data_IF_582986053614
#
_entry.id   IF_582986053614
#
_cell.length_a   1.000
_cell.length_b   1.000
_cell.length_c   1.000
_cell.angle_alpha   90.00
_cell.angle_beta   90.00
_cell.angle_gamma   90.00
#
_symmetry.space_group_name_H-M   'P 1'
#
loop_
_entity.id
_entity.type
_entity.pdbx_description
1 polymer ?
#
# COMPACT_ATOMS: atom_id res chain seq x y z
N UNK A 1 -12.59 -1.77 -7.50
CA UNK A 1 -13.64 -1.10 -6.97
C UNK A 1 -14.25 -1.19 -5.87
N UNK A 2 -13.49 -0.48 -4.75
CA UNK A 2 -14.72 -0.39 -3.09
C UNK A 2 -14.07 1.00 -2.16
N UNK A 3 -14.91 1.89 -2.60
CA UNK A 3 -15.38 2.49 -1.30
C UNK A 3 -13.82 3.69 -1.25
N UNK A 4 -13.61 4.84 -1.79
CA UNK A 4 -13.44 6.36 -1.90
C UNK A 4 -15.03 6.57 -1.12
N UNK A 5 -15.02 6.78 0.44
CA UNK A 5 -15.98 7.63 0.85
C UNK A 5 -15.70 7.19 2.14
N UNK A 6 -15.91 8.62 2.93
CA UNK A 6 -15.80 8.76 4.64
C UNK A 6 -14.25 9.23 5.23
N UNK A 7 -13.56 9.69 4.74
CA UNK A 7 -12.67 10.83 5.30
C UNK A 7 -13.05 12.14 5.27
N UNK A 8 -13.92 12.68 4.98
CA UNK A 8 -14.31 14.56 5.36
C UNK A 8 -15.78 14.62 5.89
N UNK A 9 -15.85 14.20 6.70
CA UNK A 9 -17.26 14.92 7.32
C UNK A 9 -17.32 14.80 8.74
N UNK A 10 -16.02 15.33 9.41
CA UNK A 10 -15.97 16.30 10.31
C UNK A 10 -15.63 17.45 9.52
N UNK A 11 -16.01 18.03 9.27
CA UNK A 11 -16.25 19.62 9.28
C UNK A 11 -15.97 19.74 10.90
N UNK A 12 -15.00 19.87 10.91
CA UNK A 12 -14.84 20.46 12.96
C UNK A 12 -15.39 21.79 12.74
N UNK A 13 -16.49 22.27 13.04
CA UNK A 13 -16.96 23.48 12.68
C UNK A 13 -16.57 24.23 13.70
N UNK A 14 -15.70 25.32 12.94
CA UNK A 14 -15.38 26.58 13.32
C UNK A 14 -16.02 26.94 14.79
N UNK A 15 -15.76 26.67 15.85
CA UNK A 15 -16.02 26.81 16.79
C UNK A 15 -16.50 28.59 16.88
N UNK A 16 -17.69 28.96 16.68
CA UNK A 16 -18.71 30.25 16.14
C UNK A 16 -19.18 30.33 17.23
N UNK A 17 -18.75 29.29 18.61
CA UNK A 17 -19.73 30.14 19.97
C UNK A 17 -18.63 31.40 20.18
N UNK A 18 -17.64 31.46 20.09
CA UNK A 18 -16.74 32.49 20.11
C UNK A 18 -17.23 34.00 19.45
N UNK A 19 -17.59 33.27 18.17
CA UNK A 19 -17.77 34.57 17.36
C UNK A 19 -19.83 34.99 17.87
N UNK A 20 -20.58 34.07 18.21
CA UNK A 20 -21.54 34.76 18.86
C UNK A 20 -21.36 35.74 19.92
N UNK A 21 -21.90 36.82 19.72
CA UNK A 21 -21.67 38.43 20.51
C UNK A 21 -21.67 37.84 22.09
N UNK A 22 -21.08 37.70 22.57
CA UNK A 22 -20.82 38.50 23.80
C UNK A 22 -21.36 40.14 23.71
N UNK A 23 -22.11 40.70 22.87
CA UNK A 23 -22.44 41.96 22.61
C UNK A 23 -21.12 42.84 23.42
N UNK A 24 -20.42 43.64 22.32
CA UNK A 24 -20.07 44.93 23.12
C UNK A 24 -20.67 45.42 23.65
N UNK A 25 -20.37 45.89 25.11
CA UNK A 25 -21.33 46.83 25.76
C UNK A 25 -21.00 48.51 24.68
N UNK A 26 -20.44 48.45 24.86
CA UNK A 26 -19.96 49.72 23.72
C UNK A 26 -20.51 49.86 22.72
N UNK A 27 -20.33 48.85 21.76
CA UNK A 27 -21.06 48.81 20.72
C UNK A 27 -23.04 48.70 20.41
N UNK A 28 -23.54 47.68 21.54
CA UNK A 28 -24.47 47.73 22.08
C UNK A 28 -24.95 49.14 23.14
N UNK A 29 -24.49 49.99 23.62
CA UNK A 29 -24.84 51.03 24.43
C UNK A 29 -25.15 52.30 23.37
N UNK A 30 -24.50 52.33 22.51
CA UNK A 30 -24.98 53.42 21.13
C UNK A 30 -23.89 54.28 21.85
N UNK A 31 -22.48 54.16 21.95
CA UNK A 31 -21.68 55.36 22.44
C UNK A 31 -22.13 57.29 22.36
N UNK A 32 -22.53 57.52 23.76
CA UNK A 32 -23.17 58.63 23.66
C UNK A 32 -22.27 60.07 22.84
N UNK A 33 -22.21 60.29 21.88
CA UNK A 33 -21.46 60.83 21.08
C UNK A 33 -20.96 62.25 22.02
N UNK A 34 -19.79 62.88 22.51
CA UNK A 34 -20.27 63.63 23.46
C UNK A 34 -19.88 65.25 22.41
N UNK A 35 -21.23 66.25 23.00
CA UNK A 35 -20.97 67.27 22.26
C UNK A 35 -19.60 68.00 22.41
N UNK A 36 -19.43 68.99 21.49
CA UNK A 36 -18.60 70.02 21.53
C UNK A 36 -19.08 71.01 22.67
N UNK A 37 -18.47 71.43 23.37
CA UNK A 37 -18.79 72.70 24.38
C UNK A 37 -19.26 73.38 23.95
N UNK A 38 -20.13 74.23 24.20
CA UNK A 38 -21.27 75.83 23.69
C UNK A 38 -20.16 76.94 24.02
N UNK A 39 -19.92 77.87 23.40
CA UNK A 39 -19.23 79.00 23.57
C UNK A 39 -19.72 79.68 25.21
N UNK A 40 -18.50 80.18 25.52
CA UNK A 40 -19.00 80.71 26.81
C UNK A 40 -20.13 81.68 26.67
N UNK A 41 -20.81 82.35 27.83
CA UNK A 41 -21.85 82.90 27.95
C UNK A 41 -21.72 84.30 28.38
N UNK A 42 -20.04 84.37 29.16
CA UNK A 42 -19.54 85.36 29.60
C UNK A 42 -18.69 85.69 28.45
N UNK A 43 -19.06 86.92 28.02
CA UNK A 43 -17.97 88.27 27.71
C UNK A 43 -16.66 88.44 27.86
N UNK A 44 -15.34 88.21 27.84
CA UNK A 44 -14.15 88.76 28.92
C UNK A 44 -14.02 90.50 28.37
N UNK A 45 -14.31 92.20 29.00
CA UNK A 45 -14.24 93.07 28.43
C UNK A 45 -12.67 93.00 27.83
N UNK A 46 -12.84 94.23 26.94
CA UNK A 46 -11.93 94.26 26.10
C UNK A 46 -10.85 95.25 27.05
N UNK A 47 -9.88 95.39 26.81
CA UNK A 47 -9.16 96.55 27.20
C UNK A 47 -9.86 97.88 27.03
N UNK A 48 -9.55 98.66 28.04
CA UNK A 48 -10.58 100.20 27.63
C UNK A 48 -12.20 100.22 27.81
N UNK A 49 -12.82 98.81 28.30
CA UNK A 49 -14.02 98.53 28.34
C UNK A 49 -14.33 98.89 29.96
N UNK A 50 -15.41 99.85 30.46
CA UNK A 50 -15.80 100.67 31.49
C UNK A 50 -16.03 99.24 32.47
N UNK A 51 -15.12 99.38 33.65
CA UNK A 51 -15.90 97.97 34.61
C UNK A 51 -16.85 97.91 35.16
N UNK A 52 -17.15 96.57 35.16
CA UNK A 52 -18.63 96.12 35.20
C UNK A 52 -18.94 96.16 37.02
N UNK A 53 -20.45 96.74 37.42
CA UNK A 53 -20.21 96.49 38.54
C UNK A 53 -20.41 95.05 39.42
N UNK A 54 -20.04 95.37 40.90
CA UNK A 54 -19.71 94.28 41.68
C UNK A 54 -21.17 93.54 41.09
N UNK A 55 -22.64 93.45 41.16
CA UNK A 55 -23.56 92.92 40.93
C UNK A 55 -23.34 92.35 39.69
N UNK A 56 -23.24 92.62 38.54
CA UNK A 56 -22.27 91.86 37.52
C UNK A 56 -21.28 91.26 37.42
N UNK A 57 -20.35 91.26 37.97
CA UNK A 57 -19.43 90.97 38.19
C UNK A 57 -20.08 89.02 39.02
N UNK A 58 -20.18 89.10 40.23
CA UNK A 58 -20.95 88.42 40.45
C UNK A 58 -22.17 87.00 39.68
N UNK A 59 -23.10 87.91 39.06
CA UNK A 59 -23.93 87.41 38.01
C UNK A 59 -23.28 86.49 37.19
N UNK A 60 -21.85 87.44 37.01
CA UNK A 60 -21.03 86.06 35.83
C UNK A 60 -20.14 85.29 36.15
N UNK A 61 -19.96 85.09 37.23
CA UNK A 61 -18.80 84.50 38.57
C UNK A 61 -19.71 83.22 38.68
N UNK A 62 -21.31 83.11 38.55
CA UNK A 62 -22.15 82.35 38.97
C UNK A 62 -22.46 81.41 37.26
N UNK A 63 -22.24 82.22 36.28
CA UNK A 63 -22.35 81.66 34.88
C UNK A 63 -21.14 80.96 34.90
N UNK A 64 -20.06 81.33 34.66
CA UNK A 64 -18.54 80.79 34.49
C UNK A 64 -18.41 79.29 35.82
N UNK A 65 -19.05 79.25 36.92
CA UNK A 65 -19.06 78.32 37.76
C UNK A 65 -19.65 77.54 36.89
N UNK A 66 -20.72 77.51 36.43
CA UNK A 66 -22.32 76.41 36.17
C UNK A 66 -21.44 75.67 34.72
N UNK A 67 -20.69 76.66 34.01
CA UNK A 67 -20.02 76.66 32.49
C UNK A 67 -18.84 75.53 33.28
N UNK A 68 -18.32 75.53 33.88
CA UNK A 68 -16.97 74.78 34.50
C UNK A 68 -17.24 73.67 34.77
N UNK A 69 -18.24 73.61 35.82
CA UNK A 69 -18.71 72.44 36.55
C UNK A 69 -19.52 71.71 34.81
N UNK A 70 -20.22 71.81 34.30
CA UNK A 70 -20.44 71.45 33.05
C UNK A 70 -19.25 70.80 31.89
N UNK A 71 -18.48 71.55 31.76
CA UNK A 71 -17.50 70.98 30.81
C UNK A 71 -16.26 70.19 31.97
N UNK A 72 -16.43 70.10 33.36
CA UNK A 72 -15.50 68.55 33.55
C UNK A 72 -16.41 67.59 33.57
N UNK A 73 -18.05 68.35 34.04
CA UNK A 73 -18.57 66.49 33.71
C UNK A 73 -18.59 65.66 32.38
N UNK A 74 -18.48 66.78 31.72
CA UNK A 74 -17.72 66.44 29.79
C UNK A 74 -16.37 65.90 29.58
N UNK A 75 -15.84 66.14 30.56
CA UNK A 75 -14.42 66.02 30.47
C UNK A 75 -13.99 64.82 31.32
N UNK A 76 -15.16 64.39 32.02
CA UNK A 76 -15.37 63.08 32.97
C UNK A 76 -15.49 62.02 31.90
N UNK A 77 -16.68 62.71 31.58
CA UNK A 77 -17.38 61.75 30.77
C UNK A 77 -16.23 61.08 29.68
N UNK A 78 -15.84 61.89 28.59
CA UNK A 78 -14.94 61.76 27.77
C UNK A 78 -13.82 60.88 27.77
N UNK A 79 -13.11 61.05 29.26
CA UNK A 79 -12.43 60.13 30.17
C UNK A 79 -12.59 58.77 30.29
N UNK A 80 -13.84 58.52 30.30
CA UNK A 80 -14.44 57.20 30.60
C UNK A 80 -14.27 56.38 29.20
N UNK A 81 -14.88 57.20 28.57
CA UNK A 81 -15.37 56.52 27.30
C UNK A 81 -14.22 56.10 26.87
N UNK A 82 -13.01 56.69 26.56
CA UNK A 82 -11.64 56.83 25.67
C UNK A 82 -10.93 55.48 26.87
N UNK A 83 -11.31 55.26 28.17
CA UNK A 83 -10.52 54.18 28.63
C UNK A 83 -11.13 53.03 28.56
N UNK A 84 -12.53 53.24 28.42
CA UNK A 84 -13.47 52.03 28.14
C UNK A 84 -13.35 51.48 26.19
N UNK A 85 -13.12 52.40 25.42
CA UNK A 85 -12.48 52.24 24.36
C UNK A 85 -11.29 51.46 24.10
N UNK A 86 -10.48 52.27 24.80
CA UNK A 86 -8.75 51.67 24.82
C UNK A 86 -9.13 50.39 25.18
N UNK A 87 -9.49 49.42 26.53
CA UNK A 87 -9.78 48.31 27.02
C UNK A 87 -10.94 47.43 25.84
N UNK A 88 -11.40 48.05 25.13
CA UNK A 88 -12.03 47.14 24.31
C UNK A 88 -10.92 46.51 22.90
N UNK A 89 -10.57 48.08 22.38
CA UNK A 89 -9.41 47.54 21.34
C UNK A 89 -8.46 46.66 21.94
N UNK A 90 -7.98 46.66 23.35
CA UNK A 90 -6.91 45.42 23.94
C UNK A 90 -7.78 43.92 23.51
N UNK A 91 -8.74 44.20 24.35
CA UNK A 91 -9.12 42.59 24.09
C UNK A 91 -9.66 42.10 23.18
N UNK A 92 -10.43 42.83 21.69
CA UNK A 92 -10.00 42.95 20.23
C UNK A 92 -9.28 42.36 19.62
N UNK A 93 -7.88 42.87 20.84
CA UNK A 93 -6.47 42.75 19.55
C UNK A 93 -5.93 41.13 20.24
N UNK A 94 -5.85 41.12 21.63
CA UNK A 94 -5.64 39.45 21.99
C UNK A 94 -6.20 38.76 21.59
N UNK A 95 -7.68 38.94 21.09
CA UNK A 95 -8.88 37.89 20.23
C UNK A 95 -8.23 37.37 18.72
N UNK A 96 -8.06 38.96 17.91
CA UNK A 96 -7.74 38.47 16.66
C UNK A 96 -6.31 38.05 16.66
N UNK A 97 -5.91 38.00 18.14
CA UNK A 97 -3.97 37.23 17.97
C UNK A 97 -4.31 36.05 18.10
N UNK A 98 -4.81 35.64 19.06
CA UNK A 98 -5.63 33.89 19.29
C UNK A 98 -6.39 33.41 17.69
N UNK A 99 -7.38 33.56 17.34
CA UNK A 99 -7.62 33.43 16.07
C UNK A 99 -6.40 33.37 15.43
N UNK A 100 -5.37 33.80 14.75
CA UNK A 100 -4.65 33.94 13.86
C UNK A 100 -3.76 33.01 14.70
N UNK A 101 -3.36 32.61 15.56
CA UNK A 101 -2.42 31.17 16.27
C UNK A 101 -3.58 29.99 16.18
N UNK A 102 -4.15 29.90 16.33
CA UNK A 102 -4.92 28.85 15.93
C UNK A 102 -5.13 28.71 14.63
N UNK A 103 -4.99 29.63 13.79
CA UNK A 103 -5.14 29.23 12.01
C UNK A 103 -3.87 28.56 11.64
N UNK A 104 -2.74 28.95 12.11
CA UNK A 104 -1.19 28.92 12.27
C UNK A 104 -1.14 27.44 12.58
N UNK A 105 -1.68 27.05 13.67
CA UNK A 105 -1.24 25.66 14.00
C UNK A 105 -2.39 24.54 13.64
N UNK A 106 -3.47 24.90 13.20
CA UNK A 106 -4.37 24.06 12.24
C UNK A 106 -3.65 24.12 10.67
N UNK A 107 -3.38 25.32 10.07
CA UNK A 107 -2.41 24.94 8.99
C UNK A 107 -1.15 24.32 8.88
N UNK A 108 -0.42 24.15 10.00
CA UNK A 108 1.23 23.46 10.38
C UNK A 108 0.40 22.11 10.49
N UNK A 109 -0.48 21.38 11.22
CA UNK A 109 -1.17 20.47 11.28
C UNK A 109 -1.49 19.77 10.01
N UNK A 110 -2.39 20.62 9.27
CA UNK A 110 -2.66 19.98 7.79
C UNK A 110 -1.37 19.89 7.41
N UNK A 111 -0.48 20.78 7.13
CA UNK A 111 0.94 20.55 6.40
C UNK A 111 1.47 19.68 6.21
N UNK A 112 1.56 19.04 7.79
CA UNK A 112 2.33 17.59 8.57
C UNK A 112 1.76 16.12 8.06
N UNK A 113 0.18 16.37 8.03
CA UNK A 113 -1.06 15.35 7.32
C UNK A 113 -0.46 15.44 5.95
N UNK A 114 -0.23 16.87 5.32
CA UNK A 114 -0.43 16.04 3.89
C UNK A 114 0.82 15.57 3.43
N UNK A 115 2.57 16.16 4.30
CA UNK A 115 3.60 15.45 4.07
C UNK A 115 3.50 14.22 4.15
N UNK A 116 3.19 13.59 5.41
CA UNK A 116 3.14 12.20 6.07
C UNK A 116 2.29 11.43 4.83
N UNK A 117 1.07 12.28 4.12
CA UNK A 117 0.12 10.99 3.41
C UNK A 117 1.26 11.20 1.68
N UNK A 118 2.10 12.13 1.58
CA UNK A 118 2.18 12.01 0.13
C UNK A 118 3.85 11.08 0.27
N UNK A 119 4.28 11.39 1.58
CA UNK A 119 5.67 9.66 2.13
C UNK A 119 4.94 8.64 2.20
N UNK A 120 3.29 8.45 2.40
CA UNK A 120 3.09 7.16 2.59
C UNK A 120 2.59 6.74 0.85
N UNK A 121 2.05 7.92 -0.01
CA UNK A 121 1.77 7.25 -1.18
C UNK A 121 2.79 6.99 -2.15
N UNK A 122 3.98 7.65 -1.95
CA UNK A 122 5.62 7.54 -2.46
C UNK A 122 5.59 5.96 -2.27
N UNK A 123 5.69 5.53 -0.93
CA UNK A 123 6.55 4.09 -0.12
C UNK A 123 5.28 2.86 -0.89
N UNK A 124 4.25 3.11 -1.27
CA UNK A 124 2.55 2.36 -1.36
C UNK A 124 3.27 2.44 -3.14
N UNK A 125 3.64 3.49 -3.92
CA UNK A 125 3.89 3.29 -5.18
C UNK A 125 5.53 2.66 -5.79
N UNK A 126 6.48 2.78 -4.83
CA UNK A 126 7.40 1.90 -4.78
C UNK A 126 7.19 0.38 -4.38
N UNK A 127 6.23 0.30 -3.26
CA UNK A 127 5.72 -1.04 -3.16
C UNK A 127 5.03 -1.87 -4.56
N UNK A 128 4.22 -1.20 -4.98
CA UNK A 128 3.37 -1.24 -6.22
C UNK A 128 4.70 -1.70 -7.31
N UNK A 129 5.46 -0.81 -7.45
CA UNK A 129 6.50 -1.60 -8.84
C UNK A 129 6.70 -2.46 -8.51
N UNK A 130 7.69 -2.65 -6.79
CA UNK A 130 8.15 -3.70 -7.03
C UNK A 130 7.50 -5.38 -6.59
N UNK A 131 6.29 -5.02 -6.64
CA UNK A 131 5.02 -6.04 -7.14
C UNK A 131 4.70 -6.88 -8.24
N UNK A 132 4.81 -5.78 -9.30
CA UNK A 132 4.35 -5.80 -11.19
C UNK A 132 5.95 -6.37 -11.16
N UNK A 133 6.98 -5.86 -10.61
CA UNK A 133 7.96 -6.42 -11.08
C UNK A 133 8.53 -8.53 -10.29
N UNK A 134 7.58 -8.55 -9.37
CA UNK A 134 7.52 -10.04 -8.76
C UNK A 134 6.79 -11.03 -9.34
N UNK A 135 5.58 -9.96 -9.95
CA UNK A 135 4.93 -10.87 -10.81
C UNK A 135 5.19 -10.93 -12.17
N UNK A 136 5.95 -10.65 -12.68
CA UNK A 136 6.45 -10.25 -13.83
C UNK A 136 7.30 -11.78 -14.00
N UNK A 137 8.20 -11.82 -13.00
CA UNK A 137 9.39 -12.86 -13.05
C UNK A 137 8.71 -14.06 -12.98
N UNK A 138 7.62 -13.76 -11.98
CA UNK A 138 6.57 -15.82 -11.88
C UNK A 138 6.14 -15.74 -12.95
N UNK A 139 5.36 -14.99 -13.90
CA UNK A 139 4.79 -14.99 -15.18
C UNK A 139 6.09 -15.61 -15.94
N UNK A 140 7.57 -15.05 -15.89
CA UNK A 140 8.14 -15.63 -17.11
C UNK A 140 8.56 -17.15 -16.49
N UNK A 141 8.84 -17.53 -14.83
CA UNK A 141 8.91 -19.06 -14.64
C UNK A 141 7.75 -19.56 -15.05
N UNK A 142 6.44 -18.70 -15.04
CA UNK A 142 5.81 -20.11 -15.32
C UNK A 142 5.62 -20.44 -16.52
N UNK A 143 5.72 -19.41 -18.09
CA UNK A 143 5.58 -19.74 -19.16
C UNK A 143 6.81 -20.52 -19.36
N UNK A 144 8.11 -20.28 -18.26
CA UNK A 144 9.39 -21.75 -18.90
C UNK A 144 8.90 -23.15 -18.30
N UNK A 145 8.29 -23.24 -17.04
CA UNK A 145 8.08 -24.91 -16.84
C UNK A 145 6.61 -24.98 -17.62
N UNK A 146 5.52 -24.34 -18.14
CA UNK A 146 4.92 -24.97 -19.52
C UNK A 146 5.76 -25.16 -20.28
N UNK A 147 6.57 -24.48 -20.67
CA UNK A 147 7.43 -24.66 -22.20
C UNK A 147 8.19 -26.19 -21.97
N UNK A 148 8.34 -26.33 -20.97
CA UNK A 148 9.55 -27.58 -20.56
C UNK A 148 8.58 -28.85 -19.74
N UNK A 149 7.04 -28.38 -19.55
CA UNK A 149 6.21 -29.59 -19.46
C UNK A 149 5.71 -30.10 -21.06
N UNK A 150 5.42 -29.21 -22.08
CA UNK A 150 5.30 -29.62 -23.60
C UNK A 150 6.27 -30.06 -24.16
N UNK A 151 7.71 -29.54 -23.90
CA UNK A 151 8.59 -30.76 -24.26
C UNK A 151 9.24 -32.11 -23.37
N UNK A 152 8.27 -32.16 -22.50
CA UNK A 152 8.50 -33.08 -21.62
C UNK A 152 6.98 -34.73 -21.96
N UNK A 153 6.24 -33.83 -22.87
CA UNK A 153 4.97 -34.77 -22.90
C UNK A 153 5.60 -35.58 -24.89
N UNK A 154 6.09 -34.36 -25.37
CA UNK A 154 6.20 -34.29 -26.58
C UNK A 154 7.54 -35.72 -26.72
N UNK A 155 8.76 -35.88 -25.45
CA UNK A 155 9.23 -37.02 -25.41
C UNK A 155 8.63 -37.80 -25.63
N UNK A 156 8.02 -38.13 -24.24
CA UNK A 156 7.08 -39.41 -24.06
C UNK A 156 6.25 -39.54 -24.98
N UNK A 157 5.62 -38.85 -25.88
CA UNK A 157 5.20 -39.36 -27.14
C UNK A 157 6.08 -39.70 -28.11
N UNK A 158 7.28 -39.24 -28.46
CA UNK A 158 8.40 -40.05 -29.41
C UNK A 158 9.15 -41.41 -28.73
N UNK A 159 8.84 -41.29 -27.26
CA UNK A 159 9.45 -42.34 -26.73
C UNK A 159 8.66 -43.62 -26.82
N UNK A 160 7.13 -43.36 -26.81
CA UNK A 160 5.94 -44.63 -26.98
C UNK A 160 6.36 -44.93 -28.74
N UNK A 161 6.25 -43.47 -29.53
CA UNK A 161 6.51 -44.38 -30.76
C UNK A 161 7.73 -45.21 -31.04
N UNK A 162 8.99 -45.02 -30.27
CA UNK A 162 9.86 -46.11 -30.98
C UNK A 162 9.81 -46.94 -29.48
N UNK A 163 9.39 -47.30 -28.68
CA UNK A 163 8.93 -48.28 -28.12
C UNK A 163 7.95 -48.78 -28.94
N UNK A 164 6.89 -48.70 -29.94
CA UNK A 164 6.09 -49.76 -30.47
C UNK A 164 7.09 -49.77 -31.85
N UNK A 165 8.43 -49.21 -32.20
CA UNK A 165 8.98 -49.76 -33.44
C UNK A 165 9.82 -50.89 -33.33
N UNK A 166 10.30 -50.67 -32.15
CA UNK A 166 11.01 -51.80 -30.91
C UNK A 166 9.93 -53.21 -31.37
N UNK A 167 9.10 -52.87 -30.62
CA UNK A 167 7.80 -54.26 -30.80
C UNK A 167 7.61 -54.64 -32.36
N UNK A 168 7.66 -53.63 -33.28
CA UNK A 168 7.01 -54.38 -34.43
C UNK A 168 8.59 -55.30 -35.11
N UNK A 169 9.55 -54.31 -34.57
CA UNK A 169 11.28 -55.11 -35.14
C UNK A 169 11.34 -56.52 -34.55
N UNK A 170 10.79 -56.69 -33.41
CA UNK A 170 11.36 -57.70 -32.25
C UNK A 170 10.19 -58.95 -33.00
N UNK A 171 8.59 -58.61 -33.11
CA UNK A 171 8.27 -59.63 -33.48
C UNK A 171 7.92 -60.06 -35.65
N UNK A 172 8.59 -59.18 -35.97
CA UNK A 172 9.45 -59.85 -36.77
C UNK A 172 10.40 -60.54 -37.35
N UNK A 173 11.15 -60.28 -36.44
CA UNK A 173 12.64 -60.99 -36.14
C UNK A 173 12.53 -62.41 -35.62
N UNK A 174 11.41 -62.14 -34.76
CA UNK A 174 11.11 -63.70 -34.18
C UNK A 174 10.26 -64.50 -35.27
N UNK A 175 8.90 -63.91 -35.98
CA UNK A 175 8.48 -64.64 -37.20
C UNK A 175 9.73 -65.22 -38.18
N UNK A 176 10.62 -64.14 -38.35
CA UNK A 176 11.47 -64.73 -39.48
C UNK A 176 12.57 -66.07 -38.98
N UNK A 177 12.94 -66.10 -37.49
CA UNK A 177 13.40 -67.07 -36.40
C UNK A 177 12.20 -68.57 -36.35
N UNK A 178 11.21 -68.36 -36.33
CA UNK A 178 9.97 -69.55 -36.70
C UNK A 178 10.24 -70.25 -38.12
N UNK A 179 10.41 -69.06 -38.96
CA UNK A 179 10.21 -69.49 -40.66
C UNK A 179 11.11 -70.24 -40.90
N UNK A 180 12.62 -69.61 -40.58
CA UNK A 180 13.73 -70.84 -40.29
C UNK A 180 13.97 -72.03 -39.59
N UNK A 181 13.22 -72.15 -38.75
CA UNK A 181 13.38 -72.96 -37.57
C UNK A 181 12.36 -74.07 -38.83
N UNK A 182 11.35 -73.96 -38.84
CA UNK A 182 10.60 -74.30 -39.98
C UNK A 182 11.46 -75.16 -40.86
N UNK A 183 11.37 -74.17 -41.57
CA UNK A 183 12.60 -74.19 -43.10
C UNK A 183 13.85 -75.37 -42.58
N UNK A 184 14.29 -75.52 -41.66
CA UNK A 184 15.63 -77.18 -41.60
C UNK A 184 14.70 -77.70 -40.82
N UNK A 185 13.92 -77.93 -40.05
CA UNK A 185 12.80 -79.30 -39.60
C UNK A 185 12.30 -79.66 -41.22
N UNK A 186 11.92 -78.86 -41.98
CA UNK A 186 11.39 -79.44 -43.21
C UNK A 186 12.52 -79.88 -44.24
N UNK A 187 13.66 -79.58 -43.99
CA UNK A 187 15.33 -79.55 -44.90
C UNK A 187 14.64 -81.24 -44.64
N UNK A 188 15.03 -81.90 -45.80
CA UNK A 188 15.80 -83.35 -46.32
C UNK A 188 16.60 -83.45 -45.34
N UNK A 189 17.02 -84.91 -45.00
CA UNK A 189 18.45 -84.88 -44.33
C UNK A 189 19.24 -84.67 -45.60
N UNK A 190 20.56 -84.10 -45.58
CA UNK A 190 21.28 -84.14 -46.36
C UNK A 190 22.24 -85.45 -46.23
N UNK A 191 22.77 -85.79 -47.91
CA UNK A 191 23.38 -87.06 -48.15
C UNK A 191 24.69 -87.49 -47.04
N UNK A 192 25.01 -86.15 -46.50
CA UNK A 192 26.02 -86.38 -45.81
C UNK A 192 25.13 -86.76 -44.04
N UNK A 193 24.61 -86.66 -44.17
CA UNK A 193 23.65 -86.73 -42.57
C UNK A 193 23.22 -88.14 -42.15
N UNK A 194 22.83 -88.50 -43.81
CA UNK A 194 22.62 -89.95 -43.87
C UNK A 194 23.84 -90.86 -43.90
N UNK A 195 24.88 -90.23 -44.23
CA UNK A 195 26.02 -90.91 -44.08
C UNK A 195 26.71 -91.11 -42.88
N UNK A 196 26.63 -90.06 -42.32
CA UNK A 196 27.20 -90.05 -40.79
C UNK A 196 26.41 -91.10 -39.69
N UNK A 197 25.07 -90.95 -39.99
CA UNK A 197 23.93 -91.86 -39.12
C UNK A 197 24.47 -93.08 -38.40
N UNK A 198 25.50 -94.03 -39.27
CA UNK A 198 26.06 -94.83 -38.64
C UNK A 198 27.30 -95.01 -37.98
N UNK A 199 28.14 -93.63 -38.19
CA UNK A 199 29.14 -93.50 -37.06
C UNK A 199 28.73 -92.64 -35.96
N UNK A 200 27.88 -91.76 -35.92
CA UNK A 200 27.08 -91.54 -34.60
C UNK A 200 26.24 -92.46 -33.66
N UNK A 201 25.31 -93.49 -34.34
CA UNK A 201 25.31 -94.92 -33.81
C UNK A 201 26.56 -95.60 -33.03
N UNK A 202 27.77 -95.92 -34.05
CA UNK A 202 28.98 -96.62 -33.33
C UNK A 202 29.18 -96.00 -32.78
N UNK A 203 29.61 -94.34 -32.29
CA UNK A 203 29.85 -93.67 -31.01
C UNK A 203 29.25 -93.45 -29.94
N UNK A 204 27.90 -93.72 -30.44
CA UNK A 204 26.75 -94.14 -29.00
C UNK A 204 27.07 -95.62 -28.33
N UNK A 205 27.18 -96.11 -29.52
CA UNK A 205 27.30 -97.89 -28.66
C UNK A 205 29.14 -97.80 -28.38
N UNK A 206 29.78 -97.14 -28.58
CA UNK A 206 30.77 -96.96 -28.25
C UNK A 206 31.07 -96.78 -26.36
N UNK A 207 30.41 -95.31 -26.49
CA UNK A 207 30.12 -95.18 -25.25
C UNK A 207 29.47 -95.51 -23.82
N UNK A 208 28.60 -96.16 -24.60
CA UNK A 208 27.52 -97.10 -23.87
C UNK A 208 28.66 -97.93 -23.18
N UNK A 209 28.81 -98.67 -24.44
CA UNK A 209 30.05 -100.23 -23.92
C UNK A 209 31.16 -99.72 -23.01
N UNK A 210 30.95 -98.61 -23.06
CA UNK A 210 32.15 -98.07 -22.49
C UNK A 210 32.31 -97.64 -20.81
N UNK A 211 30.60 -96.88 -21.02
CA UNK A 211 29.75 -96.87 -19.52
C UNK A 211 29.72 -98.61 -18.70
N UNK A 212 29.11 -99.02 -19.51
CA UNK A 212 28.92 -100.68 -19.02
C UNK A 212 30.27 -101.28 -18.57
N UNK A 213 31.38 -100.93 -18.91
CA UNK A 213 32.66 -101.39 -18.55
C UNK A 213 33.50 -100.91 -17.36
N UNK A 214 33.08 -99.50 -17.33
CA UNK A 214 33.27 -98.78 -16.26
C UNK A 214 31.93 -99.33 -15.14
N UNK A 215 30.79 -99.00 -15.30
CA UNK A 215 30.09 -99.70 -13.90
C UNK A 215 30.36 -101.66 -13.86
N UNK A 216 30.65 -102.41 -14.55
CA UNK A 216 31.41 -103.89 -14.67
C UNK A 216 32.72 -103.78 -13.55
N UNK A 217 33.50 -102.54 -13.85
CA UNK A 217 34.96 -102.32 -13.18
C UNK A 217 35.04 -102.25 -11.45
N UNK A 218 33.48 -101.27 -11.23
CA UNK A 218 33.36 -100.65 -10.14
C UNK A 218 32.64 -101.61 -9.34
N UNK A 219 31.70 -102.44 -10.05
CA UNK A 219 31.35 -103.98 -9.39
C UNK A 219 32.41 -104.69 -8.89
N UNK A 220 33.74 -105.02 -9.86
CA UNK A 220 34.28 -105.82 -9.79
C UNK A 220 35.19 -105.28 -8.75
N UNK A 221 35.71 -104.01 -8.12
CA UNK A 221 36.58 -103.32 -7.38
C UNK A 221 35.63 -103.54 -5.56
N UNK A 222 34.51 -103.63 -6.09
CA UNK A 222 33.71 -103.60 -4.90
C UNK A 222 32.92 -105.20 -4.21
N UNK A 223 33.51 -106.45 -5.18
CA UNK A 223 33.54 -107.42 -4.79
C UNK A 223 35.09 -107.91 -4.07
N UNK A 224 36.17 -107.08 -4.62
CA UNK A 224 37.45 -107.33 -3.69
C UNK A 224 37.90 -106.66 -2.35
N UNK A 225 36.79 -105.78 -1.71
CA UNK A 225 37.26 -105.59 -0.42
C UNK A 225 36.84 -106.42 0.97
#
# INVERSE_FOLDING_TARGET
MARGADLFDKEDELDTGDLETDACVICTSGAYRPRLPDPPQVSIPAHAAPVPSVPQLAADARVLERENQALRAQYELVSVNNAGLAVHASVLHDRNLAFLRRAHEGYREGMIMLENTLLSQERAEQECVAQQDRVASLRDRAGRVDAAEARLLALEDAAAEQYHALQDQFAASQALVTDLTAQLAAAPPSAYSASLAPLFAAQGERDDARAERDDLRVERDDLRV
#
